data_IF_814609465697
#
_entry.id   IF_814609465697
#
_cell.length_a   1.000
_cell.length_b   1.000
_cell.length_c   1.000
_cell.angle_alpha   90.00
_cell.angle_beta   90.00
_cell.angle_gamma   90.00
#
_symmetry.space_group_name_H-M   'P 1'
#
loop_
_entity.id
_entity.type
_entity.pdbx_description
1 polymer ?
#
# COMPACT_ATOMS: atom_id res chain seq x y z
N UNK A 1 13.07 -0.05 -20.67
CA UNK A 1 11.90 -0.47 -20.57
C UNK A 1 11.79 -1.92 -20.62
N UNK A 2 11.10 -2.41 -21.68
CA UNK A 2 11.08 -3.74 -21.30
C UNK A 2 12.12 -4.84 -21.24
N UNK A 3 13.08 -4.26 -21.31
CA UNK A 3 14.45 -5.51 -21.14
C UNK A 3 14.42 -5.79 -19.42
N UNK A 4 14.67 -4.42 -18.85
CA UNK A 4 14.13 -4.67 -17.55
C UNK A 4 13.41 -5.03 -17.13
N UNK A 5 12.00 -4.90 -17.77
CA UNK A 5 10.72 -5.79 -17.43
C UNK A 5 11.00 -7.70 -17.26
N UNK A 6 11.39 -7.34 -18.41
CA UNK A 6 11.89 -8.95 -18.67
C UNK A 6 12.53 -9.51 -17.85
N UNK A 7 13.74 -8.82 -17.38
CA UNK A 7 14.68 -9.49 -16.38
C UNK A 7 14.21 -9.26 -15.08
N UNK A 8 13.44 -8.28 -14.54
CA UNK A 8 12.72 -8.25 -13.36
C UNK A 8 12.06 -9.73 -12.72
N UNK A 9 10.77 -10.13 -14.22
CA UNK A 9 9.99 -11.62 -14.24
C UNK A 9 11.04 -12.77 -14.60
N UNK A 10 11.97 -13.05 -15.20
CA UNK A 10 12.42 -14.02 -15.51
C UNK A 10 13.77 -14.54 -15.26
N UNK A 11 14.53 -13.75 -14.98
CA UNK A 11 15.79 -13.77 -15.01
C UNK A 11 16.32 -15.30 -14.24
N UNK A 12 17.26 -16.02 -14.63
CA UNK A 12 17.59 -17.46 -14.21
C UNK A 12 18.33 -16.72 -12.41
N UNK A 13 18.67 -15.64 -12.31
CA UNK A 13 19.54 -14.94 -10.96
C UNK A 13 18.18 -13.54 -10.46
N UNK A 14 17.83 -14.62 -9.05
CA UNK A 14 17.05 -13.82 -8.51
C UNK A 14 17.47 -12.62 -7.79
N UNK A 15 18.89 -12.18 -7.82
CA UNK A 15 19.83 -11.10 -7.22
C UNK A 15 18.94 -9.94 -7.80
N UNK A 16 19.56 -10.71 -9.59
CA UNK A 16 19.32 -9.61 -10.81
C UNK A 16 18.03 -8.95 -10.94
N UNK A 17 16.98 -9.83 -10.58
CA UNK A 17 15.64 -9.71 -10.11
C UNK A 17 15.25 -8.43 -9.54
N UNK A 18 15.84 -8.67 -8.12
CA UNK A 18 15.93 -8.00 -7.07
C UNK A 18 16.24 -6.47 -7.48
N UNK A 19 17.46 -6.56 -8.14
CA UNK A 19 18.29 -5.21 -8.31
C UNK A 19 17.23 -4.40 -9.77
N UNK A 20 16.83 -4.99 -10.27
CA UNK A 20 15.62 -4.76 -11.40
C UNK A 20 14.64 -4.09 -11.11
N UNK A 21 13.85 -5.03 -9.92
CA UNK A 21 13.09 -4.48 -9.29
C UNK A 21 13.28 -2.99 -8.22
N UNK A 22 14.34 -2.89 -7.83
CA UNK A 22 14.60 -1.99 -7.11
C UNK A 22 14.56 -0.62 -7.77
N UNK A 23 15.21 -0.63 -9.12
CA UNK A 23 15.31 0.33 -9.99
C UNK A 23 13.91 0.95 -10.47
N UNK A 24 12.79 -0.70 -10.75
CA UNK A 24 11.35 0.07 -10.69
C UNK A 24 10.87 1.06 -9.84
N UNK A 25 11.45 0.13 -8.43
CA UNK A 25 11.07 1.25 -7.45
C UNK A 25 11.66 2.91 -7.23
N UNK A 26 12.50 2.55 -7.47
CA UNK A 26 13.42 4.32 -7.19
C UNK A 26 12.54 4.93 -9.11
N UNK A 27 12.13 4.28 -10.15
CA UNK A 27 11.70 5.30 -10.99
C UNK A 27 10.35 5.37 -10.87
N UNK A 28 9.07 4.53 -10.10
CA UNK A 28 8.44 5.27 -9.62
C UNK A 28 8.06 6.39 -8.56
N UNK A 29 9.26 6.22 -7.63
CA UNK A 29 9.15 7.23 -6.84
C UNK A 29 9.48 8.61 -7.41
N UNK A 30 10.76 8.61 -8.35
CA UNK A 30 11.15 9.68 -9.10
C UNK A 30 10.31 10.99 -10.27
N UNK A 31 9.52 9.75 -10.80
CA UNK A 31 8.80 9.55 -12.12
C UNK A 31 7.43 9.88 -11.94
N UNK A 32 6.77 9.61 -10.78
CA UNK A 32 5.01 9.83 -10.05
C UNK A 32 5.47 10.74 -9.29
N UNK A 33 4.27 11.40 -9.40
CA UNK A 33 4.33 12.25 -8.37
C UNK A 33 3.18 11.92 -7.94
N UNK A 34 2.69 12.53 -6.47
CA UNK A 34 1.79 12.27 -5.33
C UNK A 34 0.57 12.79 -6.11
N UNK A 35 -0.83 12.32 -6.10
CA UNK A 35 -1.91 12.03 -6.72
C UNK A 35 -2.61 12.83 -7.55
N UNK A 36 -1.99 13.64 -7.83
CA UNK A 36 -2.68 14.71 -8.58
C UNK A 36 -1.68 15.91 -9.71
N UNK A 37 -0.34 15.24 -8.78
CA UNK A 37 0.74 15.83 -9.79
C UNK A 37 1.39 15.50 -11.31
N UNK A 38 1.70 15.94 -11.95
CA UNK A 38 2.16 15.40 -13.84
C UNK A 38 3.29 14.21 -13.52
N UNK A 39 3.01 13.06 -14.33
CA UNK A 39 3.90 12.26 -14.33
C UNK A 39 5.33 13.01 -15.23
N UNK A 40 6.29 13.20 -14.65
CA UNK A 40 7.75 13.57 -15.54
C UNK A 40 8.00 12.55 -16.87
N UNK A 41 7.28 11.15 -17.16
CA UNK A 41 7.57 10.88 -18.19
C UNK A 41 6.03 10.07 -19.08
N UNK A 42 5.60 10.32 -19.85
CA UNK A 42 4.42 10.42 -20.09
C UNK A 42 4.18 8.95 -20.26
N UNK A 43 2.84 8.09 -20.12
CA UNK A 43 2.57 7.13 -20.26
C UNK A 43 3.28 5.83 -19.36
N UNK A 44 3.84 6.29 -18.28
CA UNK A 44 4.92 5.77 -17.21
C UNK A 44 4.31 4.84 -15.93
N UNK A 45 3.30 6.02 -15.85
CA UNK A 45 1.97 5.27 -14.69
C UNK A 45 1.52 4.28 -15.33
N UNK A 46 0.97 4.34 -16.37
CA UNK A 46 0.23 3.07 -16.99
C UNK A 46 0.91 1.49 -17.17
N UNK A 47 1.90 2.04 -17.91
CA UNK A 47 3.25 1.33 -18.10
C UNK A 47 3.34 0.50 -16.65
N UNK A 48 3.34 0.72 -15.10
CA UNK A 48 3.58 0.54 -14.33
C UNK A 48 2.66 -0.63 -13.76
N UNK A 49 1.27 0.23 -13.62
CA UNK A 49 0.19 -0.51 -13.40
C UNK A 49 0.01 -1.26 -14.51
N UNK A 50 -0.27 -1.56 -15.41
CA UNK A 50 -0.70 -2.53 -16.40
C UNK A 50 0.04 -3.51 -16.73
N UNK A 51 1.54 -2.95 -16.88
CA UNK A 51 2.33 -4.43 -17.37
C UNK A 51 2.88 -4.77 -16.36
N UNK A 52 4.09 -3.73 -15.04
CA UNK A 52 4.59 -4.46 -14.45
C UNK A 52 3.93 -5.22 -13.20
N UNK A 53 3.29 -4.53 -12.69
CA UNK A 53 2.52 -4.78 -11.71
C UNK A 53 2.31 -6.23 -11.77
N UNK A 54 1.14 -6.41 -13.17
CA UNK A 54 0.76 -7.83 -13.37
C UNK A 54 1.75 -8.97 -13.57
N UNK A 55 2.91 -8.50 -14.79
CA UNK A 55 4.15 -9.07 -14.74
C UNK A 55 4.80 -9.86 -14.14
N UNK A 56 5.28 -8.95 -12.80
CA UNK A 56 6.16 -9.02 -11.88
C UNK A 56 5.67 -8.78 -10.50
N UNK A 57 4.81 -8.48 -10.03
CA UNK A 57 4.55 -8.63 -9.11
C UNK A 57 3.11 -9.68 -8.49
N UNK A 58 2.77 -10.41 -9.62
CA UNK A 58 1.84 -11.20 -9.39
C UNK A 58 2.47 -12.38 -10.41
N UNK A 59 2.62 -12.51 -11.88
CA UNK A 59 2.94 -13.57 -12.15
C UNK A 59 3.96 -13.99 -12.26
N UNK A 60 5.23 -13.64 -12.25
CA UNK A 60 6.62 -13.67 -11.27
C UNK A 60 6.74 -14.68 -10.23
N UNK A 61 5.31 -15.07 -9.34
CA UNK A 61 5.44 -15.35 -8.10
C UNK A 61 5.02 -16.49 -8.57
N UNK A 62 3.85 -16.70 -9.04
CA UNK A 62 3.66 -17.67 -9.68
C UNK A 62 4.05 -18.91 -10.36
N UNK A 63 5.41 -18.49 -10.88
CA UNK A 63 5.98 -19.46 -11.23
C UNK A 63 7.00 -20.30 -10.18
N UNK A 64 7.11 -21.44 -11.03
CA UNK A 64 7.45 -23.05 -10.24
C UNK A 64 8.79 -22.42 -9.48
N UNK A 65 9.60 -21.39 -10.37
CA UNK A 65 10.87 -21.23 -9.75
C UNK A 65 10.87 -20.20 -8.65
N UNK A 66 9.63 -19.79 -8.08
CA UNK A 66 9.78 -18.99 -7.26
C UNK A 66 9.44 -19.99 -5.72
N UNK A 67 10.88 -20.27 -4.77
CA UNK A 67 10.60 -21.12 -3.67
C UNK A 67 10.65 -19.88 -2.86
N UNK A 68 8.91 -20.12 -1.85
CA UNK A 68 9.08 -19.53 -0.59
C UNK A 68 10.64 -20.16 0.57
N UNK A 69 11.32 -21.36 0.50
CA UNK A 69 12.25 -21.89 1.22
C UNK A 69 13.30 -21.04 0.71
N UNK A 70 13.72 -20.31 -0.14
CA UNK A 70 14.66 -20.03 -1.09
C UNK A 70 14.61 -18.63 0.26
N UNK A 71 16.21 -18.25 0.58
CA UNK A 71 16.48 -16.65 1.14
C UNK A 71 16.34 -15.65 -0.04
N UNK A 72 16.94 -16.41 -1.26
CA UNK A 72 17.14 -15.18 -2.12
C UNK A 72 15.41 -14.95 -2.58
N UNK A 73 14.98 -15.86 -2.81
CA UNK A 73 13.43 -15.47 -3.78
C UNK A 73 12.42 -15.49 -2.14
N UNK A 74 12.70 -15.26 -0.89
CA UNK A 74 12.14 -14.11 -0.14
C UNK A 74 12.53 -13.05 -0.09
N UNK A 75 14.00 -12.64 -0.09
CA UNK A 75 14.36 -11.21 -0.37
C UNK A 75 13.60 -10.51 -1.39
N UNK A 76 13.86 -11.08 -3.12
CA UNK A 76 13.51 -10.31 -4.20
C UNK A 76 11.64 -10.76 -3.51
N UNK A 77 10.64 -11.33 -2.84
CA UNK A 77 9.61 -11.07 -2.52
C UNK A 77 9.21 -9.83 -1.50
N UNK A 78 10.33 -9.63 -0.75
CA UNK A 78 10.28 -8.66 0.24
C UNK A 78 10.43 -7.13 -0.74
N UNK A 79 11.04 -7.30 -1.66
CA UNK A 79 11.50 -6.09 -2.42
C UNK A 79 10.17 -6.02 -3.51
N UNK A 80 9.23 -6.71 -4.17
CA UNK A 80 7.70 -6.75 -4.84
C UNK A 80 6.72 -6.26 -3.90
N UNK A 81 6.83 -6.77 -2.53
CA UNK A 81 6.09 -6.18 -1.84
C UNK A 81 6.13 -4.78 -1.53
N UNK A 82 7.32 -4.51 -1.27
CA UNK A 82 7.91 -2.93 -1.59
C UNK A 82 7.31 -2.11 -2.48
N UNK A 83 7.13 -2.71 -3.86
CA UNK A 83 6.65 -2.50 -5.11
C UNK A 83 5.56 -1.99 -5.12
N UNK A 84 4.69 -2.91 -4.97
CA UNK A 84 3.19 -3.15 -4.47
C UNK A 84 2.54 -1.94 -3.79
N UNK A 85 3.53 -1.44 -2.17
CA UNK A 85 3.29 -0.48 -1.52
C UNK A 85 3.54 0.49 -2.40
N UNK A 86 4.36 1.03 -2.97
CA UNK A 86 5.04 2.18 -3.60
C UNK A 86 4.60 2.30 -4.66
N UNK A 87 3.90 1.61 -5.33
CA UNK A 87 2.40 1.58 -6.72
C UNK A 87 1.56 2.26 -5.73
N UNK A 88 1.36 1.84 -4.57
CA UNK A 88 -0.24 1.83 -3.95
C UNK A 88 -0.03 3.41 -3.62
N UNK A 89 0.67 3.89 -2.91
CA UNK A 89 1.56 5.42 -2.58
C UNK A 89 1.01 6.37 -3.33
N UNK A 90 1.55 6.04 -4.66
CA UNK A 90 1.46 6.97 -5.67
C UNK A 90 0.47 6.58 -6.89
N UNK A 91 0.07 6.06 -6.60
CA UNK A 91 -1.47 5.55 -7.72
C UNK A 91 -2.60 5.37 -7.08
N UNK A 92 -2.49 5.20 -5.93
CA UNK A 92 -4.06 4.96 -4.73
C UNK A 92 -4.73 4.05 -5.11
N UNK A 93 -5.97 4.16 -5.23
CA UNK A 93 -6.80 2.99 -5.88
C UNK A 93 -6.67 2.11 -7.72
N UNK A 94 -6.68 3.21 -8.40
CA UNK A 94 -6.53 3.26 -9.89
C UNK A 94 -5.77 1.89 -10.33
N UNK A 95 -4.18 1.86 -8.98
CA UNK A 95 -3.79 0.57 -9.34
C UNK A 95 -4.41 -1.13 -8.42
N UNK A 96 -4.63 -0.95 -7.03
CA UNK A 96 -5.65 -1.55 -7.09
C UNK A 96 -7.14 -2.08 -7.87
N UNK A 97 -7.88 -1.48 -8.38
CA UNK A 97 -8.82 -1.12 -9.47
C UNK A 97 -8.43 -2.53 -10.90
N UNK A 98 -6.86 -1.63 -11.23
CA UNK A 98 -6.08 -2.38 -12.32
C UNK A 98 -6.31 -4.14 -11.88
N UNK A 99 -5.59 -4.44 -10.82
CA UNK A 99 -5.46 -5.93 -10.20
C UNK A 99 -6.74 -6.33 -9.98
N UNK A 100 -8.00 -5.87 -9.58
CA UNK A 100 -9.34 -6.59 -9.22
C UNK A 100 -9.98 -7.03 -10.59
N UNK A 101 -9.51 -5.67 -11.35
CA UNK A 101 -10.27 -5.99 -12.57
C UNK A 101 -9.39 -7.03 -13.64
N UNK A 102 -8.23 -6.90 -13.69
CA UNK A 102 -7.25 -7.66 -15.16
C UNK A 102 -6.20 -8.64 -14.24
N UNK A 103 -5.69 -8.10 -13.42
CA UNK A 103 -4.45 -9.02 -13.00
C UNK A 103 -5.09 -10.57 -12.09
N UNK A 104 -5.81 -10.47 -11.16
CA UNK A 104 -6.41 -11.29 -10.31
C UNK A 104 -7.03 -12.24 -11.19
N UNK A 105 -8.49 -11.69 -12.31
CA UNK A 105 -8.81 -12.84 -13.20
C UNK A 105 -8.34 -13.43 -14.26
N UNK A 106 -7.09 -12.95 -14.44
CA UNK A 106 -6.34 -13.41 -15.67
C UNK A 106 -5.64 -14.72 -14.74
N UNK A 107 -4.73 -14.88 -13.71
CA UNK A 107 -4.40 -15.47 -12.70
C UNK A 107 -5.51 -16.25 -11.69
N UNK A 108 -6.67 -16.24 -12.59
CA UNK A 108 -7.96 -17.24 -11.91
C UNK A 108 -8.13 -17.38 -10.39
N UNK A 109 -7.87 -15.92 -9.85
CA UNK A 109 -7.74 -15.91 -8.29
C UNK A 109 -9.57 -15.67 -7.91
N UNK A 110 -9.84 -16.33 -6.88
CA UNK A 110 -10.87 -15.95 -6.66
C UNK A 110 -11.39 -14.35 -6.08
N UNK A 111 -12.23 -14.18 -6.29
CA UNK A 111 -13.05 -12.76 -5.91
C UNK A 111 -12.88 -12.26 -4.60
N UNK A 112 -12.98 -13.09 -3.43
CA UNK A 112 -13.14 -13.26 -1.94
C UNK A 112 -11.61 -13.03 -1.95
N UNK A 113 -10.71 -13.78 -2.90
CA UNK A 113 -9.17 -13.61 -2.20
C UNK A 113 -8.35 -12.37 -3.04
N UNK A 114 -9.30 -12.21 -3.68
CA UNK A 114 -8.88 -10.82 -4.58
C UNK A 114 -9.38 -9.38 -3.35
N UNK A 115 -10.22 -9.87 -3.25
CA UNK A 115 -10.40 -8.47 -1.99
C UNK A 115 -9.83 -8.13 -0.95
N UNK A 116 -9.44 -9.78 -0.32
CA UNK A 116 -9.04 -9.98 1.02
C UNK A 116 -7.19 -8.97 0.42
N UNK A 117 -6.53 -9.28 -0.47
CA UNK A 117 -5.51 -8.94 -0.96
C UNK A 117 -5.30 -7.38 -0.52
N UNK A 118 -6.14 -6.68 -1.14
CA UNK A 118 -6.14 -5.41 -1.70
C UNK A 118 -6.46 -5.01 -0.21
N UNK A 119 -7.33 -5.36 0.94
CA UNK A 119 -7.46 -4.90 2.14
C UNK A 119 -5.96 -5.10 2.82
N UNK A 120 -5.41 -6.20 2.51
CA UNK A 120 -4.05 -6.61 3.70
C UNK A 120 -3.35 -5.79 3.00
N UNK A 121 -2.86 -5.38 1.78
CA UNK A 121 -1.99 -4.34 1.10
C UNK A 121 -2.09 -3.19 1.57
N UNK A 122 -3.68 -2.47 1.82
CA UNK A 122 -3.76 -1.15 2.40
C UNK A 122 -3.46 -1.06 3.70
N UNK A 123 -3.95 -2.43 4.48
CA UNK A 123 -3.24 -2.42 6.60
C UNK A 123 -1.82 -2.20 5.99
N UNK A 124 -0.98 -2.65 4.99
CA UNK A 124 0.34 -2.69 5.14
C UNK A 124 0.96 -0.83 5.19
N UNK A 125 -0.01 -0.33 4.05
CA UNK A 125 0.41 1.13 4.77
C UNK A 125 0.07 1.73 5.63
N UNK A 126 -1.65 2.01 6.00
CA UNK A 126 -1.78 2.40 7.14
C UNK A 126 -0.87 1.70 8.50
N UNK A 127 -0.49 0.19 8.89
CA UNK A 127 0.00 -0.21 9.22
C UNK A 127 1.87 0.59 9.95
N UNK A 128 2.11 1.49 9.04
CA UNK A 128 3.49 2.20 9.33
C UNK A 128 2.86 3.26 10.05
N UNK A 129 2.00 4.18 9.26
CA UNK A 129 1.45 5.08 10.21
C UNK A 129 1.01 4.84 11.51
N UNK A 130 0.25 4.17 11.62
CA UNK A 130 -0.13 3.41 12.81
C UNK A 130 0.86 3.04 13.99
N UNK A 131 2.00 2.22 13.52
CA UNK A 131 3.38 1.95 14.21
C UNK A 131 3.94 3.78 14.62
N UNK A 132 4.24 4.67 13.58
CA UNK A 132 5.06 5.54 13.77
C UNK A 132 4.03 6.33 15.16
N UNK A 133 2.55 6.96 14.86
CA UNK A 133 1.49 7.19 15.75
C UNK A 133 1.93 6.17 17.48
N UNK A 134 2.10 5.03 17.25
CA UNK A 134 2.27 4.01 18.67
C UNK A 134 3.42 4.26 19.33
N UNK A 135 4.89 4.58 18.62
CA UNK A 135 6.18 4.79 19.36
C UNK A 135 6.15 6.38 19.07
N UNK A 136 5.82 6.91 18.79
CA UNK A 136 5.06 8.75 19.15
C UNK A 136 4.41 8.70 20.72
N UNK A 137 3.28 7.79 20.77
CA UNK A 137 2.79 7.74 22.19
C UNK A 137 3.20 7.05 23.29
N UNK A 138 4.45 6.19 22.99
CA UNK A 138 5.08 5.83 23.79
C UNK A 138 5.89 6.62 24.53
N UNK A 139 6.83 7.42 23.57
CA UNK A 139 8.07 8.38 23.84
C UNK A 139 7.11 9.61 24.51
N UNK A 140 6.37 10.17 24.12
CA UNK A 140 5.27 11.52 24.21
C UNK A 140 4.36 11.88 25.46
N UNK A 141 3.50 10.24 25.29
CA UNK A 141 2.68 9.69 26.47
C UNK A 141 1.01 10.49 26.17
N UNK A 142 0.66 11.55 27.18
CA UNK A 142 -0.64 11.81 27.11
C UNK A 142 -0.27 13.40 26.26
N UNK A 143 0.69 14.09 26.52
CA UNK A 143 0.78 15.15 25.61
C UNK A 143 0.07 15.12 24.08
N UNK A 144 1.09 13.70 23.70
CA UNK A 144 0.70 13.61 21.89
C UNK A 144 -1.14 13.27 21.89
N UNK A 145 -1.29 12.69 22.57
CA UNK A 145 -2.71 12.06 22.93
C UNK A 145 -3.53 13.87 22.99
N UNK A 146 -3.47 14.26 23.55
CA UNK A 146 -4.13 15.59 23.71
C UNK A 146 -4.21 16.83 22.98
N UNK A 147 -3.30 16.67 22.14
CA UNK A 147 -2.86 17.40 21.08
C UNK A 147 -3.34 16.72 19.49
N UNK A 148 -3.23 15.43 19.49
CA UNK A 148 -4.42 14.46 18.53
C UNK A 148 -5.81 14.92 18.66
N UNK A 149 -6.61 14.78 19.67
CA UNK A 149 -7.70 15.13 20.41
C UNK A 149 -8.22 16.64 20.14
N UNK A 150 -7.21 17.58 20.51
CA UNK A 150 -7.49 18.98 19.95
C UNK A 150 -7.53 19.43 19.46
N UNK A 151 -6.53 19.33 18.08
CA UNK A 151 -6.14 19.49 16.84
C UNK A 151 -6.51 18.35 15.74
N UNK A 152 -5.85 17.82 16.09
CA UNK A 152 -5.50 16.05 14.90
C UNK A 152 -7.33 16.09 14.21
N UNK A 153 -7.73 15.18 15.62
CA UNK A 153 -9.18 14.50 15.03
C UNK A 153 -9.51 15.85 14.98
N UNK A 154 -10.38 17.08 14.82
CA UNK A 154 -11.00 18.28 14.87
C UNK A 154 -10.80 18.52 13.38
N UNK A 155 -9.09 18.44 13.12
CA UNK A 155 -8.81 18.82 11.60
C UNK A 155 -9.45 18.29 11.05
N UNK A 156 -9.29 16.65 10.89
CA UNK A 156 -9.98 15.25 10.17
C UNK A 156 -11.52 15.52 10.01
N UNK A 157 -12.21 16.46 10.81
CA UNK A 157 -13.70 16.24 11.33
C UNK A 157 -13.43 15.04 11.70
N UNK A 158 -12.84 14.48 12.67
CA UNK A 158 -13.48 12.75 12.85
C UNK A 158 -14.31 12.87 13.95
N UNK A 159 -15.45 12.00 14.26
CA UNK A 159 -16.46 12.08 15.41
C UNK A 159 -15.77 11.72 16.61
N UNK A 160 -16.29 12.22 17.81
CA UNK A 160 -15.99 12.67 18.89
C UNK A 160 -15.72 10.80 19.30
N UNK A 161 -16.64 9.80 19.01
CA UNK A 161 -16.76 8.78 19.86
C UNK A 161 -16.03 7.51 18.86
N UNK A 162 -15.41 7.90 17.52
CA UNK A 162 -14.36 7.59 16.61
C UNK A 162 -12.54 7.96 17.39
N UNK A 163 -13.26 9.10 17.68
CA UNK A 163 -11.60 9.82 18.40
C UNK A 163 -11.23 9.06 19.65
N UNK A 164 -12.23 8.77 20.74
CA UNK A 164 -11.73 8.05 21.92
C UNK A 164 -11.39 6.74 21.29
N UNK A 165 -12.33 5.85 20.47
CA UNK A 165 -11.94 4.55 20.25
C UNK A 165 -10.45 4.57 19.72
N UNK A 166 -9.74 5.31 19.38
CA UNK A 166 -8.80 5.60 18.64
C UNK A 166 -7.53 5.61 19.71
N UNK A 167 -8.09 6.72 20.65
CA UNK A 167 -6.89 7.02 21.65
C UNK A 167 -7.10 5.70 22.65
N UNK A 168 -8.24 5.01 22.92
CA UNK A 168 -8.39 3.68 24.11
C UNK A 168 -7.48 2.44 22.97
N UNK A 169 -7.82 2.00 21.82
CA UNK A 169 -6.34 1.62 21.31
C UNK A 169 -4.70 1.64 20.82
N UNK A 170 -4.82 3.10 20.58
CA UNK A 170 -3.49 3.40 20.45
C UNK A 170 -2.86 3.10 22.21
N UNK A 171 -3.48 2.91 23.67
CA UNK A 171 -2.48 3.26 24.52
C UNK A 171 -2.80 1.76 24.62
N UNK A 172 -3.74 0.29 24.34
CA UNK A 172 -4.10 -0.93 24.20
C UNK A 172 -2.44 -0.96 23.82
N UNK A 173 -1.98 -2.73 24.46
CA UNK A 173 -0.96 -3.73 23.48
C UNK A 173 -1.31 -4.34 22.14
N UNK A 174 -2.46 -4.21 21.61
CA UNK A 174 -2.80 -5.06 20.57
C UNK A 174 -2.33 -4.19 19.27
N UNK A 175 -1.55 -3.86 18.55
CA UNK A 175 -1.00 -3.25 17.60
C UNK A 175 -2.39 -3.91 16.12
N UNK A 176 -2.54 -5.35 16.11
CA UNK A 176 -3.39 -5.40 14.84
C UNK A 176 -4.69 -4.71 15.26
N UNK A 177 -5.46 -4.99 16.28
CA UNK A 177 -6.57 -4.55 16.59
C UNK A 177 -6.68 -2.86 16.34
N UNK A 178 -5.35 -2.36 16.65
CA UNK A 178 -4.78 -0.81 16.34
C UNK A 178 -5.04 -0.31 14.84
N UNK A 179 -4.37 -1.46 13.77
CA UNK A 179 -4.26 -1.52 12.63
C UNK A 179 -5.35 -1.42 11.99
N UNK A 180 -6.37 -2.42 12.14
CA UNK A 180 -7.78 -2.58 11.89
C UNK A 180 -8.69 -1.69 11.86
N UNK A 181 -8.61 -0.66 13.31
CA UNK A 181 -9.29 0.06 13.14
C UNK A 181 -9.26 1.55 12.40
N UNK A 182 -7.83 1.44 12.93
CA UNK A 182 -7.46 3.18 11.66
C UNK A 182 -7.86 2.65 10.39
N UNK A 183 -7.46 1.26 9.86
CA UNK A 183 -8.14 1.20 8.39
C UNK A 183 -9.94 1.70 8.52
N UNK A 184 -10.24 1.16 8.93
CA UNK A 184 -11.87 1.58 9.19
C UNK A 184 -12.51 2.89 10.00
N UNK A 185 -11.10 3.81 10.32
CA UNK A 185 -11.54 5.19 10.73
C UNK A 185 -11.35 5.83 9.24
N UNK A 186 -10.16 6.02 8.91
CA UNK A 186 -9.99 6.33 7.47
C UNK A 186 -10.73 6.35 6.24
N UNK A 187 -11.71 5.14 6.54
CA UNK A 187 -12.18 4.78 5.47
C UNK A 187 -13.92 5.89 5.70
N UNK A 188 -14.43 5.62 6.49
CA UNK A 188 -15.51 6.60 7.26
C UNK A 188 -14.87 7.93 7.28
N UNK A 189 -14.04 8.22 7.77
CA UNK A 189 -13.21 9.70 7.55
C UNK A 189 -13.54 10.12 5.94
N UNK A 190 -13.32 9.21 5.01
CA UNK A 190 -12.99 9.42 3.70
C UNK A 190 -14.49 9.70 2.53
N UNK A 191 -15.47 8.77 3.33
CA UNK A 191 -16.71 8.63 3.12
C UNK A 191 -17.45 10.14 3.47
N UNK A 192 -17.36 10.53 5.37
CA UNK A 192 -17.89 12.00 5.62
C UNK A 192 -17.67 13.20 4.33
N UNK A 193 -15.98 12.62 4.33
CA UNK A 193 -15.10 14.29 3.11
C UNK A 193 -15.66 14.31 1.75
N UNK A 194 -16.12 12.84 1.24
CA UNK A 194 -16.10 12.49 -0.46
C UNK A 194 -17.65 12.99 -0.31
N UNK A 195 -18.50 12.73 0.63
CA UNK A 195 -19.70 12.61 0.20
C UNK A 195 -20.69 13.94 0.57
N UNK A 196 -19.56 15.17 1.27
CA UNK A 196 -19.83 16.49 1.66
C UNK A 196 -20.02 16.96 -0.38
N UNK A 197 -19.15 16.62 -1.11
CA UNK A 197 -19.20 17.06 -2.09
C UNK A 197 -20.03 16.73 -3.60
N UNK A 198 -21.05 16.15 -3.21
CA UNK A 198 -22.52 15.83 -3.97
C UNK A 198 -23.46 16.87 -3.42
N UNK A 199 -23.54 17.51 -2.78
CA UNK A 199 -24.61 18.25 -2.35
C UNK A 199 -23.88 19.81 -2.51
N UNK A 200 -23.80 20.53 -3.61
CA UNK A 200 -24.18 21.51 -4.08
C UNK A 200 -24.18 22.19 -5.76
#
# INVERSE_FOLDING_TARGET
MQLLLFTSCKHKDILVRKACVQIFIRLIKDWCAMPNGEEKVPGFQSFIIETFATNCCLYSLLDTSFEFRDANTLVLFGEIVLAQKVMFEKFGNDFLAHFVSKGFPAAHCPQDLAEKYCQQLQLVLFGEIVLAQKVMFEKFGNDFLAHFVSKGFPAAHCPQDLAEKYCQQLQGSDIKALKSFYQSLIESLRRQQNGSLVVR
#
